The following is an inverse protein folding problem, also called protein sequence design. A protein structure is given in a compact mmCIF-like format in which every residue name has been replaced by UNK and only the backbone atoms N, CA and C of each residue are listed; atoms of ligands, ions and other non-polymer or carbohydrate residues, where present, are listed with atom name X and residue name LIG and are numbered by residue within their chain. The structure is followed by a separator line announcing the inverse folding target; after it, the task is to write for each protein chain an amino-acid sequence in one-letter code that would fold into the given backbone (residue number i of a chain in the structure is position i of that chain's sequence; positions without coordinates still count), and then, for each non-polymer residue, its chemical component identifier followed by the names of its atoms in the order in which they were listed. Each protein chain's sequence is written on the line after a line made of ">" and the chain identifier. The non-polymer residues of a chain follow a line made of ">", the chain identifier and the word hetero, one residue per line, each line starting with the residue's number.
data_IF_875358395699
#
_entry.id   IF_875358395699
#
_cell.length_a   1.000
_cell.length_b   1.000
_cell.length_c   1.000
_cell.angle_alpha   90.00
_cell.angle_beta   90.00
_cell.angle_gamma   90.00
#
_symmetry.space_group_name_H-M   'P 1'
#
loop_
_entity.id
_entity.type
_entity.pdbx_description
1 polymer ?
#
# COMPACT_ATOMS: atom_id res chain seq x y z
N UNK A 1 12.26 64.77 6.54
CA UNK A 1 11.05 63.74 5.60
C UNK A 1 12.14 62.49 4.87
N UNK A 2 13.16 61.88 5.08
CA UNK A 2 13.42 61.03 4.38
C UNK A 2 12.72 59.61 3.17
N UNK A 3 12.72 60.04 2.14
CA UNK A 3 12.09 59.20 1.43
C UNK A 3 13.01 57.89 0.92
N UNK A 4 12.18 56.51 1.50
CA UNK A 4 13.26 55.01 1.72
C UNK A 4 13.44 55.06 0.35
N UNK A 5 15.02 54.71 0.08
CA UNK A 5 15.40 54.61 -1.21
C UNK A 5 14.89 52.77 -1.57
N UNK A 6 14.95 52.51 -3.22
CA UNK A 6 14.48 51.10 -3.66
C UNK A 6 15.10 49.60 -2.98
N UNK A 7 16.15 50.08 -2.66
CA UNK A 7 17.12 48.97 -1.74
C UNK A 7 16.53 48.42 -0.02
N UNK A 8 16.01 49.18 0.64
CA UNK A 8 15.34 48.86 1.63
C UNK A 8 14.31 47.73 1.07
N UNK A 9 13.41 48.34 0.85
CA UNK A 9 12.31 47.28 0.43
C UNK A 9 12.64 45.89 0.14
N UNK A 10 13.56 45.44 -0.65
CA UNK A 10 13.57 43.94 -0.84
C UNK A 10 14.71 43.54 0.61
N UNK A 11 15.67 44.22 1.31
CA UNK A 11 16.02 43.47 2.22
C UNK A 11 15.21 43.52 3.82
N UNK A 12 13.61 43.99 3.57
CA UNK A 12 12.93 44.10 4.68
C UNK A 12 11.91 42.71 4.12
N UNK A 13 11.98 42.29 3.39
CA UNK A 13 10.70 41.12 2.72
C UNK A 13 11.70 40.09 2.62
N UNK A 14 13.12 39.78 2.51
CA UNK A 14 14.08 38.85 2.56
C UNK A 14 13.97 38.35 4.19
N UNK A 15 14.13 39.35 5.08
CA UNK A 15 14.23 39.32 6.85
C UNK A 15 12.70 38.73 7.46
N UNK A 16 11.50 39.29 6.47
CA UNK A 16 10.25 38.65 6.91
C UNK A 16 9.83 37.48 6.63
N UNK A 17 10.45 37.07 5.26
CA UNK A 17 10.33 35.62 4.86
C UNK A 17 11.51 34.58 5.63
N UNK A 18 12.57 34.82 5.75
CA UNK A 18 13.26 34.28 7.02
C UNK A 18 12.72 34.30 8.63
N UNK A 19 11.98 35.40 8.60
CA UNK A 19 11.31 35.06 10.61
C UNK A 19 10.55 34.28 10.21
N UNK A 20 9.95 33.40 9.36
CA UNK A 20 8.52 32.80 9.15
C UNK A 20 9.15 31.18 8.88
N UNK A 21 10.48 31.36 8.73
CA UNK A 21 11.20 29.91 8.15
C UNK A 21 11.18 29.40 9.88
N UNK A 22 10.23 28.19 10.36
CA UNK A 22 10.42 27.24 11.18
C UNK A 22 10.84 26.05 10.75
N UNK A 23 12.35 26.02 10.85
CA UNK A 23 13.42 24.79 10.80
C UNK A 23 12.06 23.55 10.76
N UNK A 24 12.17 22.80 10.19
CA UNK A 24 11.47 21.68 9.62
C UNK A 24 12.00 20.68 10.78
N UNK A 25 11.70 20.34 12.12
CA UNK A 25 12.01 19.36 12.84
C UNK A 25 11.90 18.05 12.08
N UNK A 26 12.56 17.20 12.74
CA UNK A 26 12.37 15.58 12.32
C UNK A 26 11.02 15.17 12.56
N UNK A 27 10.64 15.70 13.75
CA UNK A 27 9.08 15.27 13.87
C UNK A 27 8.36 16.19 13.07
N UNK A 28 8.05 16.82 12.51
CA UNK A 28 7.18 17.83 11.64
C UNK A 28 7.81 16.75 10.34
N UNK A 29 8.26 16.78 9.57
CA UNK A 29 9.15 16.17 8.46
C UNK A 29 8.13 14.50 8.95
N UNK A 30 8.55 13.87 10.01
CA UNK A 30 7.61 12.74 9.97
C UNK A 30 6.13 12.59 10.07
N UNK A 31 5.86 13.83 10.76
CA UNK A 31 4.06 14.06 10.98
C UNK A 31 3.35 14.23 9.63
N UNK A 32 4.31 15.03 8.61
CA UNK A 32 3.83 15.36 7.30
C UNK A 32 4.00 13.89 6.43
N UNK A 33 5.25 13.42 6.71
CA UNK A 33 4.94 12.04 6.12
C UNK A 33 4.01 10.72 6.22
N UNK A 34 3.77 10.89 7.53
CA UNK A 34 2.88 9.84 7.99
C UNK A 34 1.24 10.78 7.46
N UNK A 35 0.57 12.04 7.50
CA UNK A 35 -0.13 12.46 6.94
C UNK A 35 -0.46 11.75 5.62
N UNK A 36 0.71 12.10 4.74
CA UNK A 36 0.59 12.17 3.23
C UNK A 36 0.04 10.53 2.99
N UNK A 37 0.93 9.37 3.80
CA UNK A 37 0.70 8.04 3.94
C UNK A 37 -0.54 7.75 4.81
N UNK A 38 -1.07 8.09 5.53
CA UNK A 38 -2.97 7.93 6.16
C UNK A 38 -3.83 8.35 5.30
N UNK A 39 -3.70 9.56 4.64
CA UNK A 39 -4.63 10.23 3.47
C UNK A 39 -4.57 9.35 2.25
N UNK A 40 -3.43 8.45 1.45
CA UNK A 40 -3.30 7.67 0.72
C UNK A 40 -3.93 6.13 1.05
N UNK A 41 -3.62 5.66 2.21
CA UNK A 41 -4.19 4.70 2.30
C UNK A 41 -5.38 4.45 2.78
N UNK A 42 -6.01 5.63 3.49
CA UNK A 42 -7.31 6.26 3.40
C UNK A 42 -8.45 5.92 1.97
N UNK A 43 -7.51 6.71 1.28
CA UNK A 43 -8.37 6.66 -0.17
C UNK A 43 -7.88 5.69 -1.31
N UNK A 44 -6.97 4.75 -1.27
CA UNK A 44 -7.22 3.86 -1.90
C UNK A 44 -6.77 2.37 -0.76
N UNK A 45 -7.17 1.27 -1.91
CA UNK A 45 -7.09 -0.36 -1.32
C UNK A 45 -5.73 -0.54 -1.20
N UNK A 46 -5.31 -1.05 0.05
CA UNK A 46 -3.52 -0.79 0.25
C UNK A 46 -3.77 -2.89 0.07
N UNK A 47 -3.03 -3.22 -0.90
CA UNK A 47 -2.55 -5.15 -0.70
C UNK A 47 -1.50 -4.96 0.08
N UNK A 48 -1.68 -6.26 0.67
CA UNK A 48 -0.28 -6.45 1.53
C UNK A 48 -0.36 -8.06 1.23
N UNK A 49 0.75 -8.32 0.50
CA UNK A 49 1.41 -9.30 0.01
C UNK A 49 2.56 -10.10 0.28
N UNK A 50 2.82 -11.61 0.46
CA UNK A 50 4.23 -12.29 0.65
C UNK A 50 4.76 -11.96 -0.38
N UNK A 51 5.87 -11.17 -0.20
CA UNK A 51 7.13 -10.65 -1.66
C UNK A 51 7.88 -11.88 -1.79
N UNK A 52 8.09 -12.92 -1.03
CA UNK A 52 8.90 -14.07 -1.42
C UNK A 52 8.56 -14.86 -2.46
N UNK A 53 6.55 -15.03 -2.56
CA UNK A 53 6.04 -16.35 -2.68
C UNK A 53 5.72 -15.67 -4.31
N UNK A 54 6.22 -16.68 -5.14
CA UNK A 54 6.16 -16.77 -6.85
C UNK A 54 4.46 -16.28 -6.93
N UNK A 55 3.52 -17.50 -6.60
CA UNK A 55 2.11 -17.13 -6.71
C UNK A 55 1.87 -15.86 -6.31
N UNK A 56 2.05 -15.21 -5.15
CA UNK A 56 1.63 -14.12 -4.60
C UNK A 56 2.31 -12.89 -5.52
N UNK A 57 3.22 -12.52 -5.61
CA UNK A 57 4.31 -11.94 -6.41
C UNK A 57 3.47 -11.99 -7.81
N UNK A 58 3.48 -13.27 -8.77
CA UNK A 58 2.28 -13.33 -9.91
C UNK A 58 1.22 -12.94 -10.17
N UNK A 59 0.48 -12.89 -8.86
CA UNK A 59 -0.88 -12.16 -8.75
C UNK A 59 -0.43 -10.74 -8.44
N UNK A 60 0.38 -10.23 -7.78
CA UNK A 60 0.60 -8.70 -7.89
C UNK A 60 0.84 -8.17 -9.33
N UNK A 61 1.49 -9.23 -9.46
CA UNK A 61 1.94 -8.43 -11.55
C UNK A 61 0.57 -8.59 -12.55
N UNK A 62 -0.08 -9.95 -12.21
CA UNK A 62 -1.04 -9.54 -12.53
C UNK A 62 -2.51 -8.43 -12.51
N UNK A 63 -2.49 -8.17 -11.03
CA UNK A 63 -3.10 -6.77 -10.82
C UNK A 63 -2.68 -6.00 -11.43
N UNK A 64 -1.35 -5.79 -11.68
CA UNK A 64 -0.93 -4.22 -12.05
C UNK A 64 -1.03 -4.01 -13.12
N UNK A 65 -0.87 -5.16 -13.92
CA UNK A 65 -1.43 -5.03 -15.43
C UNK A 65 -3.09 -4.39 -16.07
N UNK A 66 -3.75 -4.82 -15.38
CA UNK A 66 -5.28 -4.63 -15.47
C UNK A 66 -5.61 -3.83 -14.62
N UNK A 67 -5.16 -3.33 -13.46
CA UNK A 67 -5.33 -1.98 -12.87
C UNK A 67 -4.82 -0.75 -13.49
N UNK A 68 -5.41 -0.18 -14.36
CA UNK A 68 -5.17 0.60 -15.56
C UNK A 68 -5.44 2.13 -14.60
N UNK A 69 -6.59 2.50 -13.74
CA UNK A 69 -6.65 3.52 -13.39
C UNK A 69 -5.60 3.62 -11.94
N UNK A 70 -4.61 2.93 -11.77
CA UNK A 70 -3.84 2.76 -10.86
C UNK A 70 -4.51 3.07 -9.15
N UNK A 71 -5.76 2.18 -9.00
CA UNK A 71 -6.12 2.00 -7.79
C UNK A 71 -5.98 1.44 -6.55
N UNK A 72 -4.91 0.40 -6.68
CA UNK A 72 -4.46 -0.31 -5.55
C UNK A 72 -2.93 0.29 -5.50
N UNK A 73 -2.80 0.19 -4.12
CA UNK A 73 -1.48 0.02 -3.38
C UNK A 73 -1.33 -1.25 -2.99
N UNK A 74 0.30 -1.56 -3.07
CA UNK A 74 0.83 -2.43 -2.75
C UNK A 74 1.96 -2.52 -1.44
N UNK A 75 2.11 -3.27 -0.61
CA UNK A 75 3.34 -3.34 0.61
C UNK A 75 3.41 -5.03 0.35
N UNK A 76 4.50 -5.48 0.69
CA UNK A 76 4.73 -6.11 1.31
C UNK A 76 4.74 -6.55 2.77
N UNK A 77 4.21 -7.92 2.63
CA UNK A 77 4.31 -8.14 4.54
C UNK A 77 5.35 -7.91 4.94
N UNK A 78 6.81 -8.50 4.43
CA UNK A 78 7.94 -8.07 5.11
C UNK A 78 8.55 -7.26 5.44
N UNK A 79 8.26 -5.93 4.88
CA UNK A 79 8.46 -4.51 5.01
C UNK A 79 8.34 -4.03 5.95
N UNK A 80 9.16 -2.53 6.08
CA UNK A 80 8.95 -1.74 7.41
C UNK A 80 7.22 -1.33 7.58
N UNK A 81 6.92 -0.79 6.25
CA UNK A 81 5.79 -0.10 6.24
C UNK A 81 4.78 -1.47 6.67
N UNK A 82 4.78 -2.47 5.76
CA UNK A 82 3.83 -3.88 5.99
C UNK A 82 3.61 -4.36 7.12
N UNK A 83 4.67 -4.45 7.98
CA UNK A 83 4.65 -4.35 9.64
C UNK A 83 3.99 -3.78 10.19
N UNK A 84 3.96 -2.36 10.44
CA UNK A 84 3.85 -1.14 10.99
C UNK A 84 2.16 -1.44 10.76
N UNK A 85 1.96 -1.68 9.80
CA UNK A 85 0.24 -1.48 9.12
C UNK A 85 -0.08 -2.46 9.60
N UNK A 86 0.67 -3.83 10.01
CA UNK A 86 0.05 -5.52 10.28
C UNK A 86 -0.29 -5.07 12.06
N UNK A 87 0.56 -4.51 12.58
CA UNK A 87 0.68 -4.02 13.76
C UNK A 87 -0.54 -2.60 13.94
N UNK A 88 -1.04 -1.75 13.71
CA UNK A 88 -1.86 -0.92 13.62
C UNK A 88 -3.70 -1.93 13.17
N UNK A 89 -3.34 -2.08 12.60
CA UNK A 89 -4.66 -3.25 12.22
C UNK A 89 -5.08 -4.55 13.77
N UNK A 90 -3.93 -4.72 14.54
CA UNK A 90 -3.86 -5.65 14.92
C UNK A 90 -3.90 -6.96 15.07
N UNK A 91 -3.65 -7.26 13.65
CA UNK A 91 -2.78 -8.85 12.73
C UNK A 91 -1.86 -9.07 12.86
N UNK A 92 -1.61 -10.19 12.85
CA UNK A 92 -0.41 -11.19 13.44
C UNK A 92 0.97 -10.44 12.22
N UNK A 93 2.32 -10.34 12.67
CA UNK A 93 3.21 -9.84 12.28
C UNK A 93 4.29 -11.14 11.90
N UNK A 94 3.61 -12.33 12.23
CA UNK A 94 4.91 -13.28 12.18
C UNK A 94 4.12 -14.64 10.93
N UNK A 95 2.86 -14.39 10.29
CA UNK A 95 1.72 -15.37 10.11
C UNK A 95 1.92 -15.03 8.58
N UNK A 96 2.22 -14.87 7.63
CA UNK A 96 2.40 -14.72 5.73
C UNK A 96 1.57 -15.44 5.31
N UNK A 97 0.31 -15.84 5.79
CA UNK A 97 -0.65 -17.09 5.18
C UNK A 97 -1.30 -16.49 3.93
N UNK A 98 -1.43 -15.27 3.78
CA UNK A 98 -2.66 -14.91 3.04
C UNK A 98 -2.10 -13.34 2.41
N UNK A 99 -3.08 -13.08 1.12
CA UNK A 99 -3.03 -11.85 1.09
C UNK A 99 -3.80 -10.94 1.62
N UNK A 100 -3.85 -10.08 2.29
CA UNK A 100 -4.61 -9.07 3.07
C UNK A 100 -4.56 -7.63 2.09
N UNK A 101 -6.51 -7.21 2.37
CA UNK A 101 -6.99 -6.19 1.86
C UNK A 101 -7.40 -5.46 2.51
N UNK A 102 -6.60 -4.14 2.56
CA UNK A 102 -7.18 -3.00 3.34
C UNK A 102 -7.83 -1.77 2.22
N UNK A 103 -9.28 -1.56 2.65
CA UNK A 103 -10.09 -0.84 2.21
C UNK A 103 -11.33 -0.02 3.19
N UNK A 104 -10.97 1.37 2.84
CA UNK A 104 -12.19 2.10 3.63
C UNK A 104 -12.18 1.58 5.09
N UNK A 105 -11.31 1.34 5.99
CA UNK A 105 -11.47 1.02 7.71
C UNK A 105 -11.68 -0.38 7.04
N UNK A 106 -11.83 -1.04 6.43
CA UNK A 106 -11.87 -2.56 6.81
C UNK A 106 -11.18 -4.00 6.24
N UNK A 107 -10.72 -4.40 6.70
CA UNK A 107 -10.17 -5.70 6.45
C UNK A 107 -10.45 -6.87 5.80
N UNK A 108 -10.41 -7.51 4.67
CA UNK A 108 -10.43 -8.16 4.13
C UNK A 108 -9.23 -9.17 3.95
N UNK A 109 -9.02 -10.55 4.20
CA UNK A 109 -8.12 -11.58 4.38
C UNK A 109 -8.55 -12.71 3.25
N UNK A 110 -7.74 -13.57 3.18
CA UNK A 110 -8.20 -15.23 2.60
C UNK A 110 -9.16 -14.76 1.01
N UNK A 111 -9.73 -15.64 1.02
CA UNK A 111 -10.78 -15.58 -0.34
C UNK A 111 -11.47 -14.50 -0.29
N UNK A 112 -11.90 -13.61 0.94
CA UNK A 112 -13.04 -12.35 0.82
C UNK A 112 -11.43 -11.40 0.15
N UNK A 113 -10.45 -11.58 0.70
CA UNK A 113 -9.46 -10.12 -0.37
C UNK A 113 -9.46 -10.60 -1.55
N UNK A 114 -9.42 -11.97 -2.12
CA UNK A 114 -8.89 -12.12 -3.49
C UNK A 114 -10.17 -11.87 -4.22
N UNK A 115 -11.45 -12.34 -3.76
CA UNK A 115 -12.71 -12.20 -4.47
C UNK A 115 -12.91 -10.61 -4.70
N UNK A 116 -12.59 -9.99 -3.72
CA UNK A 116 -12.84 -8.05 -3.72
C UNK A 116 -11.86 -7.56 -4.67
N UNK A 117 -10.53 -8.11 -4.50
CA UNK A 117 -9.77 -7.22 -5.39
C UNK A 117 -9.95 -7.28 -7.16
N UNK A 118 -9.84 -9.22 -7.03
CA UNK A 118 -10.22 -9.25 -8.45
C UNK A 118 -11.55 -8.73 -9.08
N UNK A 119 -12.46 -8.59 -8.52
CA UNK A 119 -14.15 -8.12 -8.63
C UNK A 119 -13.43 -6.60 -9.28
N UNK A 120 -13.01 -5.83 -8.70
CA UNK A 120 -12.39 -4.17 -9.19
C UNK A 120 -11.65 -4.11 -10.17
N UNK A 121 -11.22 -5.13 -10.86
CA UNK A 121 -10.59 -4.82 -11.81
C UNK A 121 -11.15 -5.07 -13.34
N UNK A 122 -10.88 -4.47 -14.07
CA UNK A 122 -12.06 -4.29 -15.43
C UNK A 122 -11.92 -5.59 -16.17
N UNK A 123 -13.23 -6.18 -16.66
CA UNK A 123 -13.54 -7.57 -17.08
C UNK A 123 -13.38 -8.32 -16.03
N UNK A 124 -13.17 -8.37 -15.13
CA UNK A 124 -13.56 -9.11 -14.15
C UNK A 124 -14.42 -9.16 -12.93
N UNK A 125 -15.48 -8.40 -13.31
CA UNK A 125 -16.63 -7.99 -12.01
C UNK A 125 -17.19 -9.64 -11.89
N UNK A 126 -17.16 -10.52 -12.95
CA UNK A 126 -17.68 -11.62 -12.81
C UNK A 126 -17.29 -12.44 -11.97
N UNK A 127 -15.94 -12.49 -11.24
CA UNK A 127 -15.67 -13.30 -9.79
C UNK A 127 -16.48 -12.58 -8.98
N UNK A 128 -17.83 -11.76 -8.79
CA UNK A 128 -18.26 -11.99 -7.88
C UNK A 128 -19.23 -12.71 -7.38
N UNK A 129 -19.72 -13.51 -8.38
CA UNK A 129 -20.68 -15.05 -8.29
C UNK A 129 -20.02 -15.81 -7.62
N UNK A 130 -18.88 -15.91 -7.01
CA UNK A 130 -18.17 -16.70 -6.10
C UNK A 130 -18.38 -16.29 -4.73
N UNK A 131 -19.12 -15.03 -4.78
CA UNK A 131 -19.89 -14.79 -3.12
C UNK A 131 -20.77 -15.55 -3.00
N UNK A 132 -21.88 -16.23 -3.94
CA UNK A 132 -22.56 -17.34 -3.37
C UNK A 132 -21.95 -18.57 -3.01
N UNK A 133 -20.93 -18.78 -3.03
CA UNK A 133 -20.24 -19.47 -2.61
C UNK A 133 -20.10 -19.55 -1.16
N UNK A 134 -20.80 -20.13 -0.27
CA UNK A 134 -20.30 -20.28 1.62
C UNK A 134 -18.63 -19.61 1.86
N UNK A 135 -18.46 -18.64 2.83
CA UNK A 135 -17.11 -18.04 2.92
C UNK A 135 -16.37 -19.32 3.48
N UNK A 136 -16.69 -20.50 4.28
CA UNK A 136 -16.24 -21.79 4.69
C UNK A 136 -15.67 -22.94 3.36
N UNK A 137 -16.35 -23.07 2.68
CA UNK A 137 -15.60 -23.56 1.73
C UNK A 137 -14.71 -22.54 0.73
N UNK A 138 -15.15 -21.36 0.45
CA UNK A 138 -13.84 -20.70 -0.20
C UNK A 138 -12.76 -20.63 0.60
N UNK A 139 -12.52 -20.09 1.55
CA UNK A 139 -11.79 -20.21 2.90
C UNK A 139 -10.81 -21.66 2.64
N UNK A 140 -11.61 -22.90 3.33
CA UNK A 140 -10.47 -24.01 2.60
C UNK A 140 -10.26 -24.09 1.46
N UNK A 141 -10.53 -23.99 0.56
CA UNK A 141 -9.98 -24.01 -1.20
C UNK A 141 -8.69 -22.90 -1.22
N UNK A 142 -8.96 -21.96 -0.13
CA UNK A 142 -7.21 -20.65 -0.25
C UNK A 142 -6.87 -21.36 0.38
N UNK A 143 -7.16 -21.99 1.84
CA UNK A 143 -5.84 -22.31 2.79
C UNK A 143 -4.96 -23.77 2.24
N UNK A 144 -5.69 -24.53 1.48
CA UNK A 144 -5.19 -25.60 0.38
C UNK A 144 -4.23 -25.12 -0.17
N UNK A 145 -4.57 -24.04 -0.74
CA UNK A 145 -3.49 -23.57 -1.99
C UNK A 145 -2.47 -22.78 -0.88
N UNK A 146 -2.89 -21.98 -0.13
CA UNK A 146 -1.62 -21.22 0.92
C UNK A 146 -0.76 -22.36 1.50
N UNK A 147 -1.22 -23.16 2.06
CA UNK A 147 -0.53 -23.94 2.29
C UNK A 147 0.67 -24.63 1.20
N UNK A 148 0.08 -25.06 0.07
CA UNK A 148 1.44 -25.68 -0.89
C UNK A 148 2.00 -24.40 -1.68
N UNK A 149 1.24 -23.39 -1.51
CA UNK A 149 1.90 -22.39 -2.82
C UNK A 149 3.83 -22.67 -2.39
N UNK A 150 4.20 -22.72 -1.73
CA UNK A 150 5.70 -22.66 -2.28
C UNK A 150 6.10 -23.88 -2.56
N UNK A 151 5.71 -25.10 -2.44
CA UNK A 151 5.86 -26.74 -2.31
C UNK A 151 5.24 -26.45 -4.40
N UNK A 152 4.39 -25.65 -4.59
CA UNK A 152 3.52 -25.53 -6.28
C UNK A 152 4.43 -24.72 -6.69
N UNK A 153 4.58 -23.47 -6.30
CA UNK A 153 4.98 -22.30 -7.11
C UNK A 153 6.19 -21.82 -7.17
N UNK A 154 7.05 -22.35 -6.12
CA UNK A 154 8.32 -21.60 -5.66
C UNK A 154 8.27 -20.87 -4.74
N UNK A 155 9.56 -20.39 -4.36
CA UNK A 155 9.84 -19.32 -3.16
C UNK A 155 11.02 -18.72 -3.77
N UNK A 156 11.14 -17.21 -3.74
CA UNK A 156 12.09 -16.53 -4.02
C UNK A 156 13.12 -16.72 -3.15
N UNK A 157 14.62 -16.07 -2.92
CA UNK A 157 15.52 -16.03 -2.02
C UNK A 157 15.10 -14.30 -1.36
N UNK A 158 14.87 -13.72 -2.81
CA UNK A 158 14.54 -12.20 -2.53
C UNK A 158 13.28 -11.23 -2.34
N UNK A 159 12.79 -10.40 -2.06
CA UNK A 159 11.58 -9.78 -2.09
C UNK A 159 11.52 -9.33 -3.55
N UNK A 160 10.31 -9.62 -4.17
CA UNK A 160 10.76 -9.10 -5.49
C UNK A 160 10.36 -7.55 -5.20
N UNK A 161 11.36 -6.73 -6.39
CA UNK A 161 11.32 -5.38 -6.15
C UNK A 161 10.59 -4.92 -7.29
N UNK A 162 9.31 -3.55 -7.13
CA UNK A 162 8.91 -3.23 -8.24
C UNK A 162 10.20 -2.22 -9.53
N UNK A 163 9.72 -2.38 -10.76
CA UNK A 163 10.37 -1.33 -11.66
C UNK A 163 10.04 -0.34 -11.09
N UNK A 164 11.05 1.06 -11.42
CA UNK A 164 11.14 2.08 -11.42
C UNK A 164 9.71 2.70 -11.47
N UNK A 165 9.14 2.81 -12.28
CA UNK A 165 7.80 3.63 -13.15
C UNK A 165 6.44 2.91 -11.91
N UNK A 166 6.62 1.89 -11.63
CA UNK A 166 5.55 0.99 -10.60
C UNK A 166 5.96 1.39 -8.84
N UNK A 167 6.90 2.03 -8.25
CA UNK A 167 7.65 2.24 -6.77
C UNK A 167 6.67 3.53 -6.53
N UNK A 168 5.69 4.33 -7.35
CA UNK A 168 4.78 4.90 -6.76
C UNK A 168 3.44 4.63 -6.00
N UNK A 169 3.62 3.34 -6.57
CA UNK A 169 2.55 2.03 -6.44
C UNK A 169 2.76 1.57 -4.87
N UNK A 170 3.93 1.40 -4.87
CA UNK A 170 4.56 0.54 -3.43
C UNK A 170 4.79 1.49 -2.53
N UNK A 171 4.39 0.81 -0.99
CA UNK A 171 4.36 1.86 0.56
C UNK A 171 6.33 1.53 0.94
N UNK A 172 6.53 0.36 0.15
CA UNK A 172 8.30 -0.37 0.92
C UNK A 172 9.23 1.09 0.39
#
# INVERSE_FOLDING_TARGET
>A
MKIPQKGDFIILTWQATLSNYKPMTFETVRREYYNVYFYRVNNNPVILFDGICNLCTGSVQFILKRDKEKKFLFASLQSSYGQDLLKQLDLPTDTFNSFILYEGGKIFTRSSAALKMFSQLKGWGWVKIFWIVPKFIRDAVYNLIAKNRYKWFGKKEECWLPTPDLKARFLD
#
